data_IF_207387966883
#
_entry.id   IF_207387966883
#
_cell.length_a   1.000
_cell.length_b   1.000
_cell.length_c   1.000
_cell.angle_alpha   90.00
_cell.angle_beta   90.00
_cell.angle_gamma   90.00
#
_symmetry.space_group_name_H-M   'P 1'
#
loop_
_entity.id
_entity.type
_entity.pdbx_description
1 polymer ?
#
# COMPACT_ATOMS: atom_id res chain seq x y z
N UNK A 1 7.99 3.08 -14.24
CA UNK A 1 8.08 4.55 -13.91
C UNK A 1 8.01 5.65 -15.31
N UNK A 2 7.08 6.66 -15.41
CA UNK A 2 7.27 7.47 -16.20
C UNK A 2 7.25 9.13 -15.88
N UNK A 3 8.22 9.36 -15.88
CA UNK A 3 8.53 10.94 -15.31
C UNK A 3 7.21 12.00 -15.97
N UNK A 4 6.91 12.85 -15.53
CA UNK A 4 5.38 13.54 -15.74
C UNK A 4 6.16 14.66 -16.25
N UNK A 5 7.46 15.12 -16.06
CA UNK A 5 7.79 16.59 -17.19
C UNK A 5 8.29 16.27 -17.46
N UNK A 6 9.53 14.69 -18.00
CA UNK A 6 10.30 14.89 -19.35
C UNK A 6 9.94 13.58 -20.06
N UNK A 7 8.64 13.12 -19.15
CA UNK A 7 7.97 12.01 -20.18
C UNK A 7 8.66 10.66 -20.10
N UNK A 8 10.30 10.58 -19.67
CA UNK A 8 11.49 9.65 -19.87
C UNK A 8 10.71 8.30 -19.23
N UNK A 9 10.80 7.42 -19.39
CA UNK A 9 10.82 5.76 -19.46
C UNK A 9 11.93 5.54 -18.30
N UNK A 10 11.94 5.21 -16.93
CA UNK A 10 12.63 4.54 -15.95
C UNK A 10 12.01 3.47 -15.49
N UNK A 11 12.96 2.19 -16.18
CA UNK A 11 12.92 0.89 -15.46
C UNK A 11 13.53 0.81 -13.94
N UNK A 12 12.91 0.12 -13.21
CA UNK A 12 13.29 -0.25 -11.74
C UNK A 12 13.52 -1.31 -11.67
N UNK A 13 14.62 -1.80 -11.16
CA UNK A 13 14.60 -3.34 -10.77
C UNK A 13 13.65 -3.37 -9.84
N UNK A 14 13.76 -5.05 -9.63
CA UNK A 14 12.30 -5.56 -7.89
C UNK A 14 13.55 -4.67 -6.78
N UNK A 15 15.01 -5.25 -6.50
CA UNK A 15 16.13 -4.16 -5.89
C UNK A 15 15.58 -3.18 -5.34
N UNK A 16 15.33 -2.47 -6.12
CA UNK A 16 15.15 -0.31 -6.01
C UNK A 16 14.13 -0.21 -5.82
N UNK A 17 12.79 -1.04 -5.83
CA UNK A 17 11.28 -1.27 -5.84
C UNK A 17 11.31 -1.07 -4.24
N UNK A 18 12.13 -2.52 -4.02
CA UNK A 18 12.07 -3.22 -2.51
C UNK A 18 10.68 -3.29 -1.91
N UNK A 19 10.34 -3.34 -0.54
CA UNK A 19 9.26 -3.03 -0.44
C UNK A 19 8.15 -2.03 -0.82
N UNK A 20 8.27 -1.59 -1.16
CA UNK A 20 7.48 -0.18 -2.15
C UNK A 20 6.50 -1.09 -2.62
N UNK A 21 6.70 -2.01 -3.41
CA UNK A 21 5.93 -2.95 -4.36
C UNK A 21 4.88 -3.17 -3.97
N UNK A 22 4.55 -3.55 -2.80
CA UNK A 22 3.12 -4.01 -1.98
C UNK A 22 2.26 -2.30 -2.07
N UNK A 23 2.96 -1.40 -2.03
CA UNK A 23 1.82 -0.46 -1.72
C UNK A 23 1.81 0.43 -3.37
N UNK A 24 2.27 -0.21 -4.46
CA UNK A 24 2.31 0.02 -6.19
C UNK A 24 0.62 0.07 -6.28
N UNK A 25 0.10 0.91 -6.21
CA UNK A 25 -1.41 1.06 -7.39
C UNK A 25 -0.92 1.89 -8.76
N UNK A 26 -1.80 0.87 -9.69
CA UNK A 26 -1.97 1.88 -10.94
C UNK A 26 -2.28 2.78 -10.73
N UNK A 27 -1.70 4.35 -11.58
CA UNK A 27 -2.03 5.64 -11.50
C UNK A 27 -1.56 6.50 -10.20
N UNK A 28 -0.68 6.09 -9.40
CA UNK A 28 -0.24 6.40 -8.11
C UNK A 28 1.05 7.17 -8.43
N UNK A 29 1.14 8.63 -8.10
CA UNK A 29 2.45 9.10 -8.13
C UNK A 29 3.32 8.90 -7.19
N UNK A 30 4.64 8.30 -7.83
CA UNK A 30 5.56 7.65 -6.81
C UNK A 30 6.56 8.68 -7.13
N UNK A 31 7.19 9.50 -6.35
CA UNK A 31 8.55 10.10 -6.58
C UNK A 31 10.31 9.06 -6.61
N UNK A 32 10.45 9.08 -7.84
CA UNK A 32 11.51 8.23 -8.00
C UNK A 32 12.66 9.22 -7.80
N UNK A 33 13.87 8.49 -7.03
CA UNK A 33 15.36 9.61 -6.93
C UNK A 33 16.22 9.14 -7.76
N UNK A 34 16.78 10.02 -8.87
CA UNK A 34 17.52 9.73 -9.88
C UNK A 34 19.11 10.04 -9.25
N UNK A 35 20.06 8.84 -9.24
CA UNK A 35 21.37 9.20 -8.49
C UNK A 35 21.95 9.35 -10.21
N UNK A 36 22.71 10.15 -10.77
CA UNK A 36 23.60 9.65 -11.61
C UNK A 36 23.12 9.85 -12.79
N UNK A 37 21.83 10.35 -13.27
CA UNK A 37 20.85 9.58 -14.55
C UNK A 37 20.49 7.98 -14.42
N UNK A 38 21.08 7.01 -12.82
CA UNK A 38 20.19 6.13 -13.19
C UNK A 38 19.23 6.00 -11.68
N UNK A 39 17.92 5.57 -12.05
CA UNK A 39 16.87 5.47 -10.96
C UNK A 39 17.54 4.46 -9.70
N UNK A 40 17.87 5.55 -8.75
CA UNK A 40 18.40 4.69 -7.15
C UNK A 40 17.44 3.92 -6.20
N UNK A 41 16.40 4.71 -6.15
CA UNK A 41 14.98 4.06 -5.34
C UNK A 41 13.99 4.88 -6.06
N UNK A 42 12.46 4.20 -5.36
CA UNK A 42 11.53 5.04 -5.46
C UNK A 42 10.49 5.06 -4.26
N UNK A 43 10.32 6.26 -3.48
CA UNK A 43 9.68 6.05 -2.58
C UNK A 43 8.16 6.46 -2.91
N UNK A 44 7.07 6.05 -2.76
CA UNK A 44 5.53 5.78 -2.96
C UNK A 44 5.12 7.46 -2.11
N UNK A 45 4.32 7.94 -1.89
CA UNK A 45 3.75 8.63 -1.10
C UNK A 45 3.35 7.94 0.03
N UNK A 46 3.21 8.77 1.18
CA UNK A 46 3.39 8.37 2.75
C UNK A 46 2.40 8.32 3.05
N UNK A 47 1.19 7.96 2.09
CA UNK A 47 -0.43 7.55 2.21
C UNK A 47 -0.89 7.06 1.18
N UNK A 48 -1.13 5.99 1.42
CA UNK A 48 -1.60 4.46 -0.25
C UNK A 48 -3.15 4.66 0.32
N UNK A 49 -3.76 4.43 -0.68
CA UNK A 49 -5.47 4.04 -0.83
C UNK A 49 -5.45 2.60 -1.38
N UNK A 50 -5.42 1.35 -0.23
CA UNK A 50 -5.46 0.22 -1.10
C UNK A 50 -7.15 -0.37 -0.70
N UNK A 51 -7.66 -1.00 -1.46
CA UNK A 51 -9.15 -1.45 -1.64
C UNK A 51 -8.39 -3.55 -1.00
N UNK A 52 -9.16 -3.48 0.24
CA UNK A 52 -9.44 -4.63 0.71
C UNK A 52 -9.88 -5.93 -0.28
N UNK A 53 -9.23 -7.16 -0.85
CA UNK A 53 -10.00 -8.13 -1.62
C UNK A 53 -10.43 -9.09 -0.96
N UNK A 54 -9.91 -9.16 0.23
CA UNK A 54 -10.13 -10.35 0.90
C UNK A 54 -10.21 -10.22 2.39
N UNK A 55 -10.72 -10.48 3.33
CA UNK A 55 -10.65 -10.24 4.61
C UNK A 55 -10.48 -11.58 5.40
N UNK A 56 -9.73 -11.95 6.27
CA UNK A 56 -9.95 -12.76 6.92
C UNK A 56 -11.08 -13.63 8.20
N UNK A 57 -12.25 -13.55 8.14
CA UNK A 57 -12.59 -14.01 9.16
C UNK A 57 -12.57 -14.17 10.44
N UNK A 58 -12.40 -12.63 11.07
CA UNK A 58 -12.22 -12.66 12.81
C UNK A 58 -12.32 -13.74 13.08
N UNK A 59 -12.00 -14.43 14.39
CA UNK A 59 -11.83 -15.57 14.99
C UNK A 59 -13.80 -15.77 15.79
N UNK A 60 -14.30 -16.44 15.23
CA UNK A 60 -15.65 -16.24 15.72
C UNK A 60 -15.48 -16.41 17.36
N UNK A 61 -15.27 -15.35 18.09
CA UNK A 61 -15.52 -15.96 19.39
C UNK A 61 -15.04 -14.92 20.45
N UNK A 62 -14.14 -13.55 19.95
CA UNK A 62 -13.56 -12.57 21.04
C UNK A 62 -14.89 -11.37 21.22
N UNK A 63 -15.25 -11.56 21.96
CA UNK A 63 -16.28 -10.30 22.58
C UNK A 63 -15.09 -9.04 23.12
N UNK A 64 -14.10 -8.86 22.50
CA UNK A 64 -13.52 -7.63 22.64
C UNK A 64 -13.16 -7.08 22.07
N UNK A 65 -13.38 -5.41 22.03
CA UNK A 65 -13.73 -4.35 21.37
C UNK A 65 -12.48 -3.90 21.13
N UNK A 66 -11.42 -4.64 20.68
CA UNK A 66 -9.74 -4.17 19.84
C UNK A 66 -9.42 -5.60 18.93
N UNK A 67 -10.42 -6.40 18.65
CA UNK A 67 -9.82 -7.24 17.46
C UNK A 67 -9.48 -6.76 16.22
N UNK A 68 -8.12 -6.69 16.07
CA UNK A 68 -7.22 -6.53 14.97
C UNK A 68 -7.36 -7.77 13.71
N UNK A 69 -7.60 -7.57 12.47
CA UNK A 69 -7.59 -9.03 11.74
C UNK A 69 -6.68 -8.48 10.33
N UNK A 70 -6.21 -9.24 10.08
CA UNK A 70 -5.22 -9.39 8.61
C UNK A 70 -6.50 -9.72 7.49
N UNK A 71 -6.22 -8.79 6.74
CA UNK A 71 -6.85 -8.14 5.23
C UNK A 71 -5.84 -8.05 4.27
N UNK A 72 -5.95 -8.87 3.18
CA UNK A 72 -5.30 -8.91 1.75
C UNK A 72 -5.96 -7.70 0.70
N UNK A 73 -5.24 -6.82 0.30
CA UNK A 73 -5.52 -5.83 -0.38
C UNK A 73 -5.36 -5.95 -1.87
N UNK A 74 -5.63 -4.93 -2.98
CA UNK A 74 -5.60 -4.95 -4.26
C UNK A 74 -4.30 -5.61 -4.84
N UNK A 75 -3.08 -5.02 -4.09
CA UNK A 75 -1.80 -5.60 -4.39
C UNK A 75 -1.21 -6.88 -4.18
N UNK A 76 -2.19 -7.34 -3.53
CA UNK A 76 -1.71 -8.46 -2.70
C UNK A 76 -0.80 -8.63 -1.26
N UNK A 77 -0.73 -7.14 -0.51
CA UNK A 77 -0.28 -7.24 0.32
C UNK A 77 -1.16 -7.59 1.78
N UNK A 78 -0.76 -8.37 3.01
CA UNK A 78 -1.65 -8.32 3.86
C UNK A 78 -1.56 -7.19 4.89
N UNK A 79 -2.59 -6.70 5.37
CA UNK A 79 -2.49 -5.50 6.55
C UNK A 79 -2.72 -6.11 7.91
N UNK A 80 -2.74 -5.82 8.98
CA UNK A 80 -3.58 -6.07 10.61
C UNK A 80 -4.08 -4.67 10.58
N UNK A 81 -5.79 -4.79 10.34
CA UNK A 81 -6.60 -3.60 10.40
C UNK A 81 -7.53 -3.88 11.71
N UNK A 82 -7.92 -3.05 11.65
CA UNK A 82 -9.40 -3.16 13.42
C UNK A 82 -10.47 -4.07 12.23
N UNK A 83 -10.96 -4.88 13.22
CA UNK A 83 -12.05 -5.97 12.93
C UNK A 83 -13.42 -5.46 12.58
N UNK A 84 -13.28 -4.09 12.38
CA UNK A 84 -14.90 -3.64 11.56
C UNK A 84 -14.52 -3.71 10.11
N UNK A 85 -13.33 -3.78 9.58
CA UNK A 85 -13.26 -3.22 8.54
C UNK A 85 -13.89 -4.65 7.06
N UNK A 86 -14.44 -4.07 5.97
CA UNK A 86 -14.97 -5.27 5.45
C UNK A 86 -13.83 -5.57 3.69
N UNK A 87 -14.36 -6.63 3.60
CA UNK A 87 -13.91 -6.33 2.16
C UNK A 87 -14.71 -5.40 1.07
N UNK A 88 -14.10 -4.80 0.51
CA UNK A 88 -14.57 -4.02 -0.40
C UNK A 88 -14.49 -2.50 0.30
N UNK A 89 -13.31 -2.29 1.74
CA UNK A 89 -13.12 -1.39 1.74
C UNK A 89 -11.60 -0.96 1.44
N UNK A 90 -12.03 0.88 1.57
CA UNK A 90 -10.29 1.38 1.09
C UNK A 90 -9.81 1.31 2.11
N UNK A 91 -9.05 1.28 2.21
CA UNK A 91 -7.53 1.36 3.44
C UNK A 91 -6.27 2.47 3.45
N UNK A 92 -6.43 3.50 3.99
CA UNK A 92 -4.91 4.28 4.08
C UNK A 92 -4.30 3.69 4.95
N UNK A 93 -3.18 3.16 3.98
CA UNK A 93 -1.78 2.42 4.92
C UNK A 93 -0.74 3.86 4.76
N UNK A 94 0.08 3.57 5.62
CA UNK A 94 0.89 4.14 5.82
C UNK A 94 2.63 3.41 4.93
N UNK A 95 2.94 3.94 4.18
CA UNK A 95 4.00 3.02 3.43
C UNK A 95 5.47 2.69 3.83
N UNK A 96 5.66 4.20 5.27
CA UNK A 96 6.79 4.27 5.97
C UNK A 96 6.81 2.82 6.83
N UNK A 97 5.59 2.30 7.35
CA UNK A 97 5.95 1.82 8.93
C UNK A 97 4.91 0.90 8.39
N UNK A 98 4.17 0.37 6.98
CA UNK A 98 3.12 -0.39 6.69
C UNK A 98 2.38 -0.52 7.80
N UNK A 99 1.65 0.38 8.83
CA UNK A 99 0.26 0.50 9.32
C UNK A 99 -0.28 1.25 8.55
N UNK A 100 -1.72 0.28 9.10
CA UNK A 100 -2.97 1.30 8.91
C UNK A 100 -3.27 2.30 9.64
N UNK A 101 -3.14 3.26 8.57
CA UNK A 101 -3.97 4.59 9.56
C UNK A 101 -5.64 4.64 9.62
N UNK A 102 -5.70 4.83 8.68
CA UNK A 102 -7.50 4.89 8.75
C UNK A 102 -8.69 4.65 7.67
N UNK A 103 -9.99 4.00 7.75
CA UNK A 103 -10.57 3.68 6.58
C UNK A 103 -11.26 5.38 6.23
N UNK A 104 -10.84 5.11 4.81
CA UNK A 104 -11.81 5.84 3.39
C UNK A 104 -12.78 5.44 3.46
N UNK A 105 -13.77 6.71 3.61
CA UNK A 105 -14.83 6.40 3.62
C UNK A 105 -15.02 7.42 2.74
N UNK A 106 -15.58 6.87 1.73
CA UNK A 106 -16.06 7.68 0.10
C UNK A 106 -17.53 8.12 0.30
#
# INVERSE_FOLDING_TARGET
FMHSETFEQYELTAEQVDDAWKYLKDGMKCTVMLFNGNPLTMTPPIHVELLVTQCEPGAKGDTATNVTKLVTVETGAEFSVPGFIKEGNVLKIDTRTGEYVERVSN
#
